data_IF_054227582344
#
_entry.id   IF_054227582344
#
_cell.length_a   1.000
_cell.length_b   1.000
_cell.length_c   1.000
_cell.angle_alpha   90.00
_cell.angle_beta   90.00
_cell.angle_gamma   90.00
#
_symmetry.space_group_name_H-M   'P 1'
#
loop_
_entity.id
_entity.type
_entity.pdbx_description
1 polymer ?
#
# COMPACT_ATOMS: atom_id res chain seq x y z
N UNK A 1 -17.96 3.73 -1.81
CA UNK A 1 -16.79 3.08 -2.01
C UNK A 1 -15.54 4.03 -2.30
N UNK A 2 -14.49 4.00 -0.95
CA UNK A 2 -12.90 4.51 -0.75
C UNK A 2 -11.86 4.14 -1.96
N UNK A 3 -11.12 4.63 -2.59
CA UNK A 3 -9.94 4.38 -2.86
C UNK A 3 -8.57 5.07 -2.22
N UNK A 4 -7.73 4.11 -2.32
CA UNK A 4 -6.39 4.63 -1.65
C UNK A 4 -5.28 3.85 -2.92
N UNK A 5 -4.09 4.94 -3.28
CA UNK A 5 -3.43 4.34 -3.96
C UNK A 5 -1.70 4.24 -3.01
N UNK A 6 -1.37 2.98 -3.24
CA UNK A 6 0.02 2.38 -2.38
C UNK A 6 0.76 2.32 -3.60
N UNK A 7 1.66 2.29 -3.31
CA UNK A 7 3.16 2.28 -3.87
C UNK A 7 3.92 1.17 -3.39
N UNK A 8 4.62 0.57 -4.34
CA UNK A 8 5.53 -0.87 -3.85
C UNK A 8 6.65 -0.75 -4.56
N UNK A 9 7.77 -0.59 -3.42
CA UNK A 9 8.94 -0.30 -3.94
C UNK A 9 10.27 -1.13 -3.59
N UNK A 10 11.28 -2.33 -4.40
CA UNK A 10 12.25 -2.60 -3.92
C UNK A 10 12.20 -3.85 -4.78
N UNK A 11 12.39 -5.13 -4.19
CA UNK A 11 12.22 -6.48 -5.37
C UNK A 11 11.41 -7.54 -5.20
N UNK A 12 10.24 -6.31 -5.99
CA UNK A 12 9.06 -6.91 -6.14
C UNK A 12 8.75 -8.79 -6.75
N UNK A 13 9.74 -9.07 -7.47
CA UNK A 13 9.80 -10.17 -8.15
C UNK A 13 10.23 -11.26 -6.76
N UNK A 14 11.94 -11.19 -6.39
CA UNK A 14 12.20 -11.72 -5.89
C UNK A 14 11.84 -12.07 -4.22
N UNK A 15 11.02 -11.08 -3.79
CA UNK A 15 10.05 -10.75 -2.75
C UNK A 15 9.03 -11.77 -2.25
N UNK A 16 8.21 -11.65 -3.72
CA UNK A 16 7.07 -12.24 -3.97
C UNK A 16 5.62 -10.81 -3.16
N UNK A 17 5.90 -9.87 -2.93
CA UNK A 17 5.36 -9.03 -1.97
C UNK A 17 4.25 -8.23 -2.87
N UNK A 18 4.13 -8.58 -4.66
CA UNK A 18 3.31 -7.75 -4.96
C UNK A 18 2.52 -8.85 -5.17
N UNK A 19 2.44 -10.71 -5.09
CA UNK A 19 0.94 -11.93 -5.31
C UNK A 19 0.72 -11.88 -3.84
N UNK A 20 1.58 -11.38 -2.48
CA UNK A 20 1.24 -11.45 -1.06
C UNK A 20 -0.03 -9.83 -1.26
N UNK A 21 0.49 -8.87 -1.29
CA UNK A 21 -0.45 -7.83 -1.41
C UNK A 21 -1.74 -8.00 -2.10
N UNK A 22 -1.82 -8.66 -3.34
CA UNK A 22 -2.94 -8.52 -3.82
C UNK A 22 -3.60 -9.95 -3.69
N UNK A 23 -3.48 -10.64 -3.23
CA UNK A 23 -3.61 -12.15 -2.32
C UNK A 23 -4.67 -11.19 -0.96
N UNK A 24 -4.04 -9.86 -0.36
CA UNK A 24 -4.51 -9.45 0.82
C UNK A 24 -5.66 -8.58 0.39
N UNK A 25 -5.47 -8.22 -0.51
CA UNK A 25 -6.75 -7.41 -0.80
C UNK A 25 -7.94 -8.05 -1.55
N UNK A 26 -7.29 -9.18 -2.09
CA UNK A 26 -8.24 -10.03 -2.05
C UNK A 26 -9.42 -11.06 -1.39
N UNK A 27 -8.38 -11.22 -0.07
CA UNK A 27 -8.92 -12.06 1.28
C UNK A 27 -9.90 -11.07 1.74
N UNK A 28 -10.01 -9.85 1.94
CA UNK A 28 -10.14 -8.72 2.48
C UNK A 28 -11.94 -8.07 1.71
N UNK A 29 -11.87 -8.75 0.99
CA UNK A 29 -12.79 -8.65 -0.32
C UNK A 29 -12.83 -6.79 -0.92
N UNK A 30 -12.00 -6.95 -1.05
CA UNK A 30 -11.48 -5.15 -1.25
C UNK A 30 -11.02 -5.31 -2.76
N UNK A 31 -11.23 -4.53 -3.82
CA UNK A 31 -10.81 -4.69 -4.91
C UNK A 31 -9.42 -3.26 -5.51
N UNK A 32 -8.50 -4.17 -6.52
CA UNK A 32 -7.82 -3.44 -6.86
C UNK A 32 -7.65 -3.25 -8.73
N UNK A 33 -6.62 -2.03 -8.58
CA UNK A 33 -6.52 -1.94 -10.15
C UNK A 33 -4.63 -1.35 -10.09
N UNK A 34 -3.88 -2.15 -10.99
CA UNK A 34 -2.53 -2.04 -11.01
C UNK A 34 -2.51 -0.76 -12.30
N UNK A 35 -1.91 0.59 -11.59
CA UNK A 35 -1.91 1.95 -12.55
C UNK A 35 -0.31 1.55 -13.20
N UNK A 36 0.69 1.28 -12.91
CA UNK A 36 2.02 1.63 -13.13
C UNK A 36 2.87 0.69 -12.62
N UNK A 37 3.50 -0.38 -13.13
CA UNK A 37 4.46 -1.22 -13.15
C UNK A 37 5.75 -1.61 -13.83
N UNK A 38 6.99 -0.77 -12.95
CA UNK A 38 8.53 -0.92 -13.51
C UNK A 38 9.08 -1.72 -12.71
N UNK A 39 9.24 -2.88 -13.34
CA UNK A 39 10.25 -4.13 -13.10
C UNK A 39 11.45 -4.22 -13.42
N UNK A 40 12.41 -4.07 -12.57
CA UNK A 40 13.69 -4.06 -12.52
C UNK A 40 14.64 -4.88 -14.03
N UNK A 41 15.30 -4.41 -14.45
CA UNK A 41 16.34 -5.53 -16.00
C UNK A 41 16.97 -6.18 -15.05
N UNK A 42 17.52 -6.04 -14.01
CA UNK A 42 18.73 -6.48 -13.37
C UNK A 42 18.07 -7.00 -11.92
N UNK A 43 18.54 -8.33 -10.88
CA UNK A 43 18.59 -7.95 -9.76
C UNK A 43 18.72 -6.86 -8.76
N UNK A 44 19.93 -5.99 -9.19
CA UNK A 44 20.40 -4.47 -8.59
C UNK A 44 19.10 -3.29 -8.58
N UNK A 45 18.25 -3.64 -9.70
CA UNK A 45 17.16 -2.46 -10.06
C UNK A 45 16.48 -2.49 -9.49
N UNK A 46 15.78 -1.36 -8.48
CA UNK A 46 14.70 -1.41 -7.74
C UNK A 46 13.78 -1.59 -8.60
N UNK A 47 12.48 -2.38 -8.02
CA UNK A 47 11.20 -2.50 -9.06
C UNK A 47 10.12 -1.44 -8.40
N UNK A 48 9.22 -0.49 -9.05
CA UNK A 48 8.29 -0.20 -8.76
C UNK A 48 6.61 -0.81 -8.97
N UNK A 49 6.20 -0.52 -8.13
CA UNK A 49 4.48 -0.93 -8.66
C UNK A 49 3.60 -0.08 -7.84
N UNK A 50 2.73 0.73 -8.84
CA UNK A 50 1.62 1.36 -8.12
C UNK A 50 0.43 1.01 -8.71
N UNK A 51 -0.31 0.51 -7.61
CA UNK A 51 -2.00 0.13 -7.35
C UNK A 51 -2.61 0.58 -6.22
N UNK A 52 -3.82 1.03 -7.09
CA UNK A 52 -5.35 1.57 -6.47
C UNK A 52 -5.95 0.95 -5.92
N UNK A 53 -6.13 0.67 -4.78
CA UNK A 53 -7.10 -0.12 -3.74
C UNK A 53 -8.31 0.46 -3.32
N UNK A 54 -9.51 -0.54 -3.68
CA UNK A 54 -10.88 0.35 -3.47
C UNK A 54 -11.41 -0.62 -2.65
N UNK A 55 -12.11 -0.29 -2.02
CA UNK A 55 -12.96 -0.84 -0.55
C UNK A 55 -14.28 -0.32 -0.71
N UNK A 56 -15.53 -0.72 0.09
CA UNK A 56 -16.71 -0.74 0.36
C UNK A 56 -16.65 0.59 1.56
N UNK A 57 -16.02 0.32 2.19
CA UNK A 57 -16.08 1.71 3.49
C UNK A 57 -14.52 2.06 3.67
N UNK A 58 -14.49 3.18 4.42
CA UNK A 58 -13.21 3.59 5.13
C UNK A 58 -12.45 2.66 5.93
N UNK A 59 -13.18 2.19 6.79
CA UNK A 59 -12.78 1.36 8.44
C UNK A 59 -11.70 0.28 7.20
N UNK A 60 -12.78 -0.08 6.59
CA UNK A 60 -12.03 -1.46 5.82
C UNK A 60 -10.71 -1.12 4.95
N UNK A 61 -10.81 0.18 4.38
CA UNK A 61 -9.68 0.74 3.30
C UNK A 61 -8.25 0.84 4.45
N UNK A 62 -8.86 1.61 5.77
CA UNK A 62 -7.27 2.38 6.42
C UNK A 62 -6.86 0.91 7.16
N UNK A 63 -7.75 -0.58 7.66
CA UNK A 63 -7.32 -1.72 8.14
C UNK A 63 -6.23 -2.33 6.88
N UNK A 64 -6.80 -2.23 5.59
CA UNK A 64 -6.34 -3.07 4.61
C UNK A 64 -5.07 -2.12 4.50
N UNK A 65 -5.01 -0.86 4.48
CA UNK A 65 -3.88 -0.11 4.02
C UNK A 65 -2.72 -0.26 5.09
N UNK A 66 -2.93 0.16 6.48
CA UNK A 66 -2.28 -1.00 7.69
C UNK A 66 -1.64 -2.01 7.66
N UNK A 67 -2.37 -3.24 7.20
CA UNK A 67 -1.56 -4.40 6.65
C UNK A 67 -0.51 -4.43 5.72
N UNK A 68 -1.11 -3.68 4.76
CA UNK A 68 0.21 -3.52 3.28
C UNK A 68 1.44 -3.05 3.95
N UNK A 69 1.10 -1.98 4.57
CA UNK A 69 2.09 -1.42 5.25
C UNK A 69 3.23 -2.65 5.75
N UNK A 70 2.74 -3.02 6.63
CA UNK A 70 3.88 -3.99 7.27
C UNK A 70 4.12 -5.13 6.30
N UNK A 71 3.70 -5.22 4.84
CA UNK A 71 4.19 -6.07 3.95
C UNK A 71 5.35 -4.92 3.25
N UNK A 72 5.53 -3.64 3.37
CA UNK A 72 6.26 -2.75 2.37
C UNK A 72 5.65 -2.08 1.53
N UNK A 73 4.37 -1.78 1.82
CA UNK A 73 4.16 -0.70 0.99
C UNK A 73 3.97 0.24 1.21
N UNK A 74 4.04 1.33 0.70
CA UNK A 74 4.31 3.18 0.92
C UNK A 74 2.68 3.43 0.67
N UNK A 75 2.07 4.17 1.17
CA UNK A 75 0.78 4.86 0.93
C UNK A 75 1.35 5.84 -0.64
N UNK A 76 0.81 6.40 -1.14
CA UNK A 76 1.22 7.43 -1.52
C UNK A 76 0.37 8.49 -1.38
N UNK A 77 0.56 8.87 0.09
CA UNK A 77 -0.60 10.34 0.84
C UNK A 77 -0.23 11.49 0.40
N UNK A 78 -0.97 11.92 -0.75
CA UNK A 78 -1.18 13.56 -0.81
C UNK A 78 -2.01 13.79 -0.25
N UNK A 79 -2.04 13.36 1.37
CA UNK A 79 -2.79 13.78 2.23
C UNK A 79 -1.48 14.38 3.65
N UNK A 80 -1.51 15.48 3.89
CA UNK A 80 -0.88 15.86 4.98
C UNK A 80 -1.11 14.86 6.31
N UNK A 81 -0.17 14.27 6.66
CA UNK A 81 0.08 13.44 7.96
C UNK A 81 -1.38 14.24 9.19
N UNK A 82 -2.56 14.02 9.57
CA UNK A 82 -3.33 15.04 10.63
C UNK A 82 -2.47 14.99 11.87
N UNK A 83 -1.65 15.94 12.12
CA UNK A 83 -0.99 16.14 13.09
C UNK A 83 -2.07 16.26 14.41
N UNK A 84 -2.05 15.65 15.38
CA UNK A 84 -2.73 15.77 16.83
C UNK A 84 -1.96 16.64 17.71
N UNK A 85 -2.29 17.64 18.72
CA UNK A 85 -1.45 18.23 19.35
C UNK A 85 -1.37 16.89 20.44
N UNK A 86 -0.28 16.73 20.91
CA UNK A 86 0.38 16.05 22.16
C UNK A 86 -0.95 16.30 23.18
N UNK A 87 -2.05 15.89 23.92
CA UNK A 87 -2.43 15.76 25.13
C UNK A 87 -1.45 16.34 26.54
N UNK A 88 -0.47 16.18 26.72
CA UNK A 88 0.42 16.48 27.03
C UNK A 88 2.32 16.22 27.08
N UNK A 89 3.10 17.33 27.91
CA UNK A 89 4.23 16.94 27.68
C UNK A 89 4.96 15.54 27.90
N UNK A 90 5.15 14.82 27.45
CA UNK A 90 5.45 13.35 26.95
C UNK A 90 4.77 12.13 26.73
N UNK A 91 3.74 12.58 25.67
CA UNK A 91 2.51 11.57 25.45
C UNK A 91 2.12 12.65 24.08
#
# INVERSE_FOLDING_TARGET
MFSETIELRGHIIDSLILPKVLDQILTHGANFKIGEIKIGKKRADQSFARIEVSAETSEALDELILRLRQHGAEVDKRADAQIAKAPADGV
#
